data_IF_480347244911
#
_entry.id   IF_480347244911
#
_cell.length_a   1.000
_cell.length_b   1.000
_cell.length_c   1.000
_cell.angle_alpha   90.00
_cell.angle_beta   90.00
_cell.angle_gamma   90.00
#
_symmetry.space_group_name_H-M   'P 1'
#
loop_
_entity.id
_entity.type
_entity.pdbx_description
1 polymer ?
#
# COMPACT_ATOMS: atom_id res chain seq x y z
N UNK A 1 18.45 16.94 -2.89
CA UNK A 1 18.32 15.66 -3.10
C UNK A 1 19.47 15.34 -3.80
N UNK A 2 20.05 14.05 -4.19
CA UNK A 2 21.03 13.75 -4.95
C UNK A 2 20.27 12.16 -5.58
N UNK A 3 19.55 11.72 -6.26
CA UNK A 3 19.59 10.26 -7.00
C UNK A 3 19.99 9.67 -6.67
N UNK A 4 20.12 8.42 -6.52
CA UNK A 4 20.88 7.51 -6.62
C UNK A 4 20.67 6.24 -8.00
N UNK A 5 21.42 5.26 -8.14
CA UNK A 5 20.68 4.19 -9.37
C UNK A 5 19.95 3.32 -8.78
N UNK A 6 19.63 3.40 -7.81
CA UNK A 6 18.78 1.98 -7.22
C UNK A 6 17.40 3.02 -6.50
N UNK A 7 16.87 4.47 -7.32
CA UNK A 7 15.96 5.02 -7.46
C UNK A 7 15.46 5.96 -5.45
N UNK A 8 16.71 5.37 -4.81
CA UNK A 8 16.61 6.06 -3.81
C UNK A 8 16.93 7.49 -3.47
N UNK A 9 16.75 8.15 -2.50
CA UNK A 9 17.22 9.64 -2.55
C UNK A 9 18.27 9.96 -1.35
N UNK A 10 19.70 10.41 -1.59
CA UNK A 10 20.35 10.91 -0.25
C UNK A 10 20.04 12.99 -0.09
N UNK A 11 19.80 13.13 0.91
CA UNK A 11 19.71 14.53 1.01
C UNK A 11 20.49 15.10 2.08
N UNK A 12 21.18 15.65 1.21
CA UNK A 12 22.74 16.55 1.17
C UNK A 12 22.90 18.40 1.64
N UNK A 13 23.03 17.99 2.95
CA UNK A 13 23.04 19.58 3.47
C UNK A 13 24.27 20.47 2.48
N UNK A 14 23.64 21.67 2.12
CA UNK A 14 24.40 22.33 1.43
C UNK A 14 25.65 23.56 2.34
N UNK A 15 24.97 23.59 3.75
CA UNK A 15 26.12 24.80 4.34
C UNK A 15 26.97 23.60 4.74
N UNK A 16 26.86 22.03 4.86
CA UNK A 16 28.81 21.56 5.19
C UNK A 16 29.63 21.23 3.66
N UNK A 17 28.63 21.79 2.52
CA UNK A 17 29.31 22.10 1.30
C UNK A 17 28.86 20.01 0.92
N UNK A 18 27.63 20.01 0.94
CA UNK A 18 27.47 18.43 0.96
C UNK A 18 28.11 17.33 1.32
N UNK A 19 29.05 17.69 2.55
CA UNK A 19 29.61 17.05 3.17
C UNK A 19 28.99 16.28 4.47
N UNK A 20 27.43 16.52 5.03
CA UNK A 20 26.73 16.06 5.75
C UNK A 20 25.06 15.68 5.07
N UNK A 21 24.75 14.83 5.50
CA UNK A 21 23.25 14.14 4.87
C UNK A 21 21.97 13.86 6.24
N UNK A 22 21.33 14.14 5.87
CA UNK A 22 19.99 13.68 7.00
C UNK A 22 20.43 11.98 6.20
N UNK A 23 20.23 11.56 7.78
CA UNK A 23 20.38 9.91 8.04
C UNK A 23 19.39 9.31 9.78
N UNK A 24 19.03 8.00 9.82
CA UNK A 24 18.67 7.59 10.94
C UNK A 24 19.77 7.14 12.11
N UNK A 25 19.60 7.89 13.23
CA UNK A 25 20.67 7.29 14.10
C UNK A 25 21.18 6.15 14.38
N UNK A 26 22.55 6.06 14.33
CA UNK A 26 23.05 5.03 14.48
C UNK A 26 22.60 3.49 13.69
N UNK A 27 22.41 3.34 12.53
CA UNK A 27 21.65 2.42 11.33
C UNK A 27 20.26 2.13 12.00
N UNK A 28 19.64 2.65 13.45
CA UNK A 28 18.57 2.12 14.23
C UNK A 28 17.43 1.59 13.46
N UNK A 29 16.79 0.91 13.72
CA UNK A 29 15.43 -0.28 13.01
C UNK A 29 14.50 -0.50 13.87
N UNK A 30 14.89 0.29 15.41
CA UNK A 30 13.40 0.67 16.38
C UNK A 30 12.52 1.70 16.18
N UNK A 31 11.51 1.81 16.47
CA UNK A 31 10.87 2.64 16.33
C UNK A 31 11.00 4.13 17.46
N UNK A 32 10.42 4.97 16.24
CA UNK A 32 11.11 6.26 17.16
C UNK A 32 12.52 6.70 17.45
N UNK A 33 13.26 5.66 16.36
CA UNK A 33 14.94 6.15 15.95
C UNK A 33 14.89 7.74 15.69
N UNK A 34 16.06 8.46 16.14
CA UNK A 34 16.03 9.61 16.09
C UNK A 34 16.50 9.82 14.06
N UNK A 35 16.40 10.62 13.92
CA UNK A 35 16.35 11.59 12.59
C UNK A 35 17.82 12.51 12.82
N UNK A 36 18.94 12.73 12.10
CA UNK A 36 19.79 13.65 12.58
C UNK A 36 20.38 13.99 11.34
N UNK A 37 21.50 15.23 11.26
CA UNK A 37 22.08 15.33 10.18
C UNK A 37 23.57 14.74 10.51
N UNK A 38 24.43 13.92 9.66
CA UNK A 38 25.63 13.30 9.78
C UNK A 38 26.60 13.51 8.86
N UNK A 39 27.70 13.05 8.72
CA UNK A 39 28.78 12.62 7.97
C UNK A 39 27.79 12.13 6.89
N UNK A 40 28.42 12.55 5.26
CA UNK A 40 27.77 11.47 4.88
C UNK A 40 28.91 10.22 4.45
N UNK A 41 28.52 8.73 4.62
CA UNK A 41 29.40 7.45 4.30
C UNK A 41 29.22 7.05 3.54
N UNK A 42 27.19 7.26 2.88
CA UNK A 42 27.05 6.13 1.39
C UNK A 42 25.94 4.93 2.60
N UNK A 43 26.26 5.32 4.36
CA UNK A 43 25.51 3.84 4.61
C UNK A 43 23.87 3.87 4.01
N UNK A 44 23.13 2.75 4.44
CA UNK A 44 21.90 2.25 4.03
C UNK A 44 20.69 3.73 4.60
N UNK A 45 21.07 3.79 6.42
CA UNK A 45 20.64 4.74 6.54
C UNK A 45 20.16 6.00 6.24
N UNK A 46 21.06 6.66 5.19
CA UNK A 46 21.49 7.78 4.32
C UNK A 46 20.73 8.08 3.51
N UNK A 47 19.89 6.87 3.03
CA UNK A 47 19.28 7.02 1.62
C UNK A 47 17.43 6.83 1.45
N UNK A 48 16.99 7.42 1.31
CA UNK A 48 15.69 7.58 1.47
C UNK A 48 14.64 7.37 0.06
N UNK A 49 13.61 6.70 0.42
CA UNK A 49 12.56 6.45 -1.16
C UNK A 49 11.28 7.46 -0.53
N UNK A 50 11.12 8.63 -1.71
CA UNK A 50 10.16 9.43 -1.96
C UNK A 50 9.08 8.32 -2.23
N UNK A 51 8.01 8.30 -1.31
CA UNK A 51 6.98 7.87 -1.50
C UNK A 51 5.20 9.35 -2.05
N UNK A 52 4.77 8.86 -2.91
CA UNK A 52 3.89 10.04 -3.03
C UNK A 52 2.87 9.37 -1.99
N UNK A 53 2.19 10.49 -0.71
CA UNK A 53 1.19 10.09 0.11
C UNK A 53 0.16 9.42 -0.94
N UNK A 54 -0.43 8.16 -0.72
CA UNK A 54 -2.04 8.09 -0.20
C UNK A 54 -1.89 7.70 1.33
N UNK A 55 -2.91 8.53 1.94
CA UNK A 55 -1.76 8.67 3.16
C UNK A 55 -3.27 7.55 4.08
N UNK A 56 -2.57 6.41 3.78
CA UNK A 56 -2.88 5.66 5.30
C UNK A 56 -2.11 4.39 4.72
N UNK A 57 -0.75 5.08 5.53
CA UNK A 57 0.01 3.41 5.74
C UNK A 57 1.54 4.19 6.67
N UNK A 58 1.29 3.38 7.84
CA UNK A 58 2.48 3.44 8.72
C UNK A 58 3.86 2.31 8.37
N UNK A 59 4.81 3.01 8.20
CA UNK A 59 5.99 1.79 7.48
C UNK A 59 6.32 0.97 8.45
N UNK A 60 5.90 0.03 8.58
CA UNK A 60 6.19 -1.23 8.89
C UNK A 60 6.57 -2.52 8.04
N UNK A 61 7.88 -3.13 7.89
CA UNK A 61 8.57 -3.91 6.67
C UNK A 61 7.44 -5.12 6.45
N UNK A 62 6.67 -5.30 5.57
CA UNK A 62 6.17 -6.44 4.96
C UNK A 62 7.28 -6.85 4.08
N UNK A 63 7.28 -8.38 4.68
CA UNK A 63 7.66 -9.68 4.31
C UNK A 63 7.04 -10.20 3.98
N UNK A 64 6.78 -10.69 2.52
CA UNK A 64 5.51 -11.26 2.02
C UNK A 64 5.35 -12.91 2.81
N UNK A 65 4.27 -12.85 3.84
CA UNK A 65 3.60 -13.94 4.32
C UNK A 65 2.37 -14.32 4.06
N UNK A 66 1.30 -15.39 3.51
CA UNK A 66 0.47 -15.23 2.47
C UNK A 66 -0.94 -15.57 3.93
N UNK A 67 -0.53 -15.36 4.94
CA UNK A 67 -1.62 -15.01 6.29
C UNK A 67 -2.52 -14.19 6.66
N UNK A 68 -2.82 -12.75 5.56
CA UNK A 68 -3.34 -11.59 6.50
C UNK A 68 -4.23 -10.95 5.37
N UNK A 69 -4.85 -11.67 3.82
CA UNK A 69 -5.31 -11.61 2.84
C UNK A 69 -7.17 -11.46 3.85
N UNK A 70 -7.55 -9.80 3.99
CA UNK A 70 -8.90 -9.15 4.29
C UNK A 70 -9.53 -9.41 3.20
N UNK A 71 -10.50 -10.31 2.39
CA UNK A 71 -11.24 -10.14 1.62
C UNK A 71 -12.21 -9.22 1.72
N UNK A 72 -12.35 -8.28 0.34
CA UNK A 72 -13.14 -7.61 0.47
C UNK A 72 -12.57 -5.89 1.16
N UNK A 73 -11.52 -5.93 1.69
CA UNK A 73 -10.92 -4.60 2.18
C UNK A 73 -10.11 -3.84 1.10
N UNK A 74 -10.47 -3.34 0.16
CA UNK A 74 -9.99 -3.10 -1.19
C UNK A 74 -9.36 -1.81 -0.96
N UNK A 75 -9.50 -0.76 0.03
CA UNK A 75 -8.85 0.57 0.91
C UNK A 75 -7.84 0.29 2.05
N UNK A 76 -7.81 -1.16 2.26
CA UNK A 76 -6.78 -1.75 3.90
C UNK A 76 -6.88 -0.62 4.94
N UNK A 77 -8.65 -0.20 4.72
CA UNK A 77 -8.71 -0.09 6.29
C UNK A 77 -9.31 -0.87 7.40
N UNK A 78 -8.99 -2.28 7.30
CA UNK A 78 -9.39 -3.45 7.75
C UNK A 78 -10.86 -3.66 7.94
N UNK A 79 -11.61 -3.13 7.18
CA UNK A 79 -13.42 -3.21 7.34
C UNK A 79 -13.64 -3.64 5.68
N UNK A 80 -14.65 -4.12 6.00
CA UNK A 80 -15.12 -4.50 4.24
C UNK A 80 -16.61 -3.76 4.32
N UNK A 81 -16.82 -3.02 3.43
CA UNK A 81 -18.20 -1.79 3.35
C UNK A 81 -18.22 -1.65 2.08
N UNK A 82 -19.33 -0.50 1.54
CA UNK A 82 -19.62 0.15 0.44
C UNK A 82 -18.12 1.11 -0.16
N UNK A 83 -17.39 1.51 0.92
CA UNK A 83 -16.49 2.41 0.89
C UNK A 83 -15.19 1.59 0.01
N UNK A 84 -14.89 0.16 0.12
CA UNK A 84 -14.26 -0.46 -0.83
C UNK A 84 -14.49 -1.13 -2.35
N UNK A 85 -16.38 -1.14 -2.55
CA UNK A 85 -16.32 -1.32 -3.64
C UNK A 85 -16.23 0.25 -4.47
N UNK A 86 -16.33 1.08 -3.66
CA UNK A 86 -16.00 2.74 -4.23
C UNK A 86 -14.95 3.04 -4.62
N UNK A 87 -13.84 2.32 -4.13
CA UNK A 87 -12.31 1.95 -4.28
C UNK A 87 -12.10 1.60 -5.37
N UNK A 88 -12.56 0.54 -5.60
CA UNK A 88 -12.62 -0.59 -6.86
C UNK A 88 -13.26 0.80 -8.25
N UNK A 89 -14.20 0.92 -8.05
CA UNK A 89 -14.86 1.63 -9.35
C UNK A 89 -13.75 2.27 -9.74
N UNK A 90 -13.37 3.31 -8.75
CA UNK A 90 -12.16 4.25 -8.51
C UNK A 90 -10.92 4.14 -9.71
N UNK A 91 -10.16 2.96 -8.93
CA UNK A 91 -9.48 2.72 -9.75
C UNK A 91 -9.49 1.85 -10.62
N UNK A 92 -10.62 1.22 -11.24
CA UNK A 92 -10.69 0.78 -12.63
C UNK A 92 -11.19 1.93 -13.35
N UNK A 93 -11.97 3.20 -13.07
CA UNK A 93 -11.84 4.27 -13.91
C UNK A 93 -10.86 5.06 -13.85
N UNK A 94 -9.76 4.52 -13.42
CA UNK A 94 -8.28 5.76 -13.32
C UNK A 94 -7.94 5.47 -12.86
N UNK A 95 -7.04 4.35 -12.64
CA UNK A 95 -6.29 3.96 -12.07
C UNK A 95 -4.82 4.63 -11.51
N UNK A 96 -4.04 5.79 -12.53
CA UNK A 96 -3.55 6.64 -12.74
C UNK A 96 -3.84 7.26 -10.90
N UNK A 97 -4.74 7.90 -10.63
CA UNK A 97 -5.31 8.85 -9.55
C UNK A 97 -5.66 7.88 -8.72
N UNK A 98 -6.21 6.94 -8.83
CA UNK A 98 -6.86 5.86 -7.92
C UNK A 98 -6.15 4.68 -7.47
N UNK A 99 -5.28 4.40 -7.79
CA UNK A 99 -4.23 3.58 -7.30
C UNK A 99 -4.40 2.52 -6.54
N UNK A 100 -4.61 1.42 -6.03
CA UNK A 100 -4.70 0.49 -4.83
C UNK A 100 -3.22 0.59 -4.60
N UNK A 101 -3.01 -0.19 -3.47
CA UNK A 101 -1.95 -0.95 -2.94
C UNK A 101 -1.41 -2.22 -3.05
N UNK A 102 -0.41 -2.85 -3.23
CA UNK A 102 -0.80 -4.13 -3.38
C UNK A 102 -1.27 -5.43 -2.90
N UNK A 103 -1.22 -4.79 -1.47
CA UNK A 103 -2.50 -5.35 -0.76
C UNK A 103 -3.82 -5.23 -1.10
N UNK A 104 -4.10 -4.09 -1.07
CA UNK A 104 -5.39 -3.63 -2.12
C UNK A 104 -6.25 -4.36 -3.09
N UNK A 105 -4.86 -4.53 -3.79
CA UNK A 105 -5.26 -5.09 -5.12
C UNK A 105 -5.67 -6.82 -4.82
N UNK A 106 -5.21 -7.10 -4.20
CA UNK A 106 -5.14 -8.57 -3.19
C UNK A 106 -6.35 -8.71 -2.70
N UNK A 107 -6.71 -8.06 -1.76
CA UNK A 107 -8.11 -7.99 -1.21
C UNK A 107 -9.39 -7.34 -1.45
N UNK A 108 -9.36 -7.21 -2.95
CA UNK A 108 -10.32 -6.41 -3.94
C UNK A 108 -10.28 -7.45 -4.76
N UNK A 109 -9.68 -8.46 -5.32
CA UNK A 109 -9.92 -9.37 -6.37
C UNK A 109 -11.05 -10.27 -5.56
N UNK A 110 -11.91 -10.21 -5.62
CA UNK A 110 -13.07 -11.02 -4.77
C UNK A 110 -13.78 -11.66 -5.91
N UNK A 111 -14.03 -11.49 -6.89
CA UNK A 111 -14.72 -12.71 -7.95
C UNK A 111 -13.85 -12.98 -8.74
N UNK A 112 -13.76 -14.76 -9.18
CA UNK A 112 -12.95 -15.31 -9.79
C UNK A 112 -11.23 -14.88 -9.79
N UNK A 113 -11.04 -14.74 -8.75
CA UNK A 113 -9.41 -14.45 -8.15
C UNK A 113 -8.59 -14.66 -8.70
N UNK A 114 -7.55 -14.08 -9.04
CA UNK A 114 -6.71 -13.61 -10.08
C UNK A 114 -7.22 -13.43 -11.77
N UNK A 115 -8.65 -12.70 -11.64
CA UNK A 115 -8.99 -12.03 -12.93
C UNK A 115 -8.46 -10.62 -12.81
N UNK A 116 -8.03 -10.36 -12.07
CA UNK A 116 -7.71 -8.77 -11.85
C UNK A 116 -9.10 -8.08 -11.55
N UNK A 117 -8.53 -6.77 -11.32
CA UNK A 117 -9.83 -5.95 -9.84
C UNK A 117 -11.19 -5.68 -11.51
N UNK A 118 -12.11 -5.94 -10.97
CA UNK A 118 -12.90 -5.20 -12.45
C UNK A 118 -14.54 -4.20 -11.67
N UNK A 119 -15.42 -4.29 -12.48
CA UNK A 119 -16.89 -4.12 -11.35
C UNK A 119 -17.38 -5.16 -10.97
N UNK A 120 -17.43 -5.80 -11.45
CA UNK A 120 -17.84 -7.79 -10.94
C UNK A 120 -17.41 -7.38 -9.17
N UNK A 121 -15.94 -7.37 -8.81
CA UNK A 121 -15.76 -7.15 -7.41
C UNK A 121 -15.95 -6.37 -6.98
N UNK A 122 -16.70 -4.83 -7.10
CA UNK A 122 -17.22 -4.18 -6.78
C UNK A 122 -18.45 -4.59 -5.96
N UNK A 123 -19.46 -4.98 -6.99
CA UNK A 123 -20.62 -5.74 -7.31
C UNK A 123 -20.85 -6.47 -5.92
N UNK A 124 -19.89 -7.78 -5.87
CA UNK A 124 -19.78 -8.46 -4.53
C UNK A 124 -19.73 -7.65 -3.01
N UNK A 125 -18.88 -6.76 -3.19
CA UNK A 125 -18.40 -6.25 -2.01
C UNK A 125 -19.81 -5.86 -1.21
N UNK A 126 -20.50 -4.80 -2.95
CA UNK A 126 -21.81 -4.44 -2.20
C UNK A 126 -22.92 -5.60 -2.09
N UNK A 127 -23.09 -6.22 -2.40
CA UNK A 127 -23.57 -7.81 -1.83
C UNK A 127 -23.02 -8.09 -0.28
N UNK A 128 -21.82 -8.07 -0.01
CA UNK A 128 -21.37 -8.14 1.52
C UNK A 128 -21.71 -7.16 2.22
N UNK A 129 -22.04 -5.84 1.75
CA UNK A 129 -22.51 -4.66 2.45
C UNK A 129 -24.06 -4.82 2.80
N UNK A 130 -24.77 -5.67 1.71
CA UNK A 130 -26.46 -5.52 2.06
C UNK A 130 -26.25 -6.71 2.58
N UNK A 131 -25.37 -7.43 3.24
CA UNK A 131 -25.83 -8.97 3.45
C UNK A 131 -26.41 -10.15 2.90
N UNK A 132 -26.48 -9.75 1.43
CA UNK A 132 -26.54 -10.70 0.93
C UNK A 132 -25.69 -11.94 0.67
N UNK A 133 -24.60 -11.70 0.77
CA UNK A 133 -22.83 -12.35 0.70
C UNK A 133 -22.92 -12.12 2.19
N UNK A 134 -21.92 -13.01 2.87
CA UNK A 134 -21.06 -12.89 3.95
C UNK A 134 -19.89 -12.65 3.70
N UNK A 135 -19.05 -11.54 4.25
CA UNK A 135 -17.28 -11.49 3.86
C UNK A 135 -16.94 -12.84 3.78
N UNK A 136 -17.00 -13.86 5.09
CA UNK A 136 -16.33 -15.19 4.96
C UNK A 136 -16.65 -15.78 3.45
N UNK A 137 -17.47 -15.65 2.74
CA UNK A 137 -17.79 -16.77 1.31
C UNK A 137 -16.52 -16.00 0.35
N UNK A 138 -16.24 -15.05 0.69
CA UNK A 138 -15.25 -14.60 -0.37
C UNK A 138 -14.45 -15.01 -0.44
N UNK A 139 -13.22 -15.39 -1.40
CA UNK A 139 -13.27 -15.29 -2.71
C UNK A 139 -14.55 -15.93 -3.64
N UNK A 140 -15.38 -15.32 -4.23
CA UNK A 140 -16.72 -16.31 -4.95
C UNK A 140 -16.41 -16.60 -6.66
N UNK A 141 -17.10 -17.13 -7.07
CA UNK A 141 -17.27 -16.89 -8.67
C UNK A 141 -17.93 -16.24 -8.90
N UNK A 142 -17.64 -15.63 -10.53
CA UNK A 142 -18.86 -15.10 -10.95
C UNK A 142 -20.33 -15.73 -11.06
N UNK A 143 -20.04 -16.89 -11.08
CA UNK A 143 -21.66 -17.93 -11.12
C UNK A 143 -22.20 -17.41 -9.77
N UNK A 144 -21.58 -17.60 -8.92
CA UNK A 144 -22.66 -17.24 -7.48
C UNK A 144 -22.51 -15.69 -6.66
N UNK A 145 -22.19 -14.54 -7.86
CA UNK A 145 -22.46 -13.58 -7.68
C UNK A 145 -24.38 -13.00 -7.78
N UNK A 146 -24.90 -14.06 -8.68
CA UNK A 146 -26.24 -13.08 -9.02
C UNK A 146 -27.67 -14.43 -8.65
N UNK A 147 -27.01 -15.00 -6.84
CA UNK A 147 -27.64 -15.70 -6.28
C UNK A 147 -29.42 -15.24 -5.59
#
# INVERSE_FOLDING_TARGET
>A
FVKNNDGSYSIRTKVSADASCIEITSKSRENGANVQEWTYNGGNNQNWYIASDNPTDNPATETPSVSDILWGDANVDKKVSISDSVAILQSVANVSRYALTNEGKRNADVVDNGSGITGQDAAAIQLVDSGVLQQSELPIKSSELNR
#
